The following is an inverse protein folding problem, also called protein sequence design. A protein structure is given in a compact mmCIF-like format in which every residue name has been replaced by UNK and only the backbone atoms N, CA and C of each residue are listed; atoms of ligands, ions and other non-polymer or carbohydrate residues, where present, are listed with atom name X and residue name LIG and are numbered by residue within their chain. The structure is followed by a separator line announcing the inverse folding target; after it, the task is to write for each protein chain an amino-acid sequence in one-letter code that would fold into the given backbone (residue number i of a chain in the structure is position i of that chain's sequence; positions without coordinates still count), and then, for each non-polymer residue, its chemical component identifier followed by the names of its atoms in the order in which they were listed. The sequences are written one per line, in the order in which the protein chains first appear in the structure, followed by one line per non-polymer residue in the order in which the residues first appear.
data_IF_971754817727
#
_entry.id   IF_971754817727
#
_cell.length_a   1.000
_cell.length_b   1.000
_cell.length_c   1.000
_cell.angle_alpha   90.00
_cell.angle_beta   90.00
_cell.angle_gamma   90.00
#
_symmetry.space_group_name_H-M   'P 1'
#
loop_
_entity.id
_entity.type
_entity.pdbx_description
1 polymer ?
#
# COMPACT_ATOMS: atom_id res chain seq x y z
N UNK A 1 10.10 3.88 -16.21
CA UNK A 1 11.12 4.00 -14.82
C UNK A 1 10.40 3.18 -14.11
N UNK A 2 11.66 1.92 -13.94
CA UNK A 2 11.50 1.11 -12.76
C UNK A 2 11.44 1.14 -11.38
N UNK A 3 10.70 1.07 -10.63
CA UNK A 3 10.86 0.94 -9.00
C UNK A 3 10.99 -0.47 -8.32
N UNK A 4 12.03 -0.37 -7.73
CA UNK A 4 12.22 -1.78 -6.85
C UNK A 4 11.81 -1.45 -5.93
N UNK A 5 11.31 -2.81 -5.05
CA UNK A 5 10.49 -2.95 -3.71
C UNK A 5 10.50 -4.35 -3.39
N UNK A 6 10.76 -4.32 -2.03
CA UNK A 6 10.82 -5.88 -1.25
C UNK A 6 8.93 -6.35 -1.54
N UNK A 7 8.34 -5.53 -1.21
CA UNK A 7 6.71 -5.69 -1.28
C UNK A 7 6.09 -4.57 -1.90
N UNK A 8 4.65 -5.57 -2.99
CA UNK A 8 3.88 -4.69 -3.87
C UNK A 8 2.62 -4.80 -3.09
N UNK A 9 2.11 -4.15 -2.66
CA UNK A 9 0.72 -4.10 -2.16
C UNK A 9 -0.24 -3.23 -3.29
N UNK A 10 -1.23 -3.97 -3.44
CA UNK A 10 -2.43 -3.14 -4.46
C UNK A 10 -3.98 -3.04 -3.53
N UNK A 11 -4.29 -1.74 -3.44
CA UNK A 11 -5.31 -1.61 -2.65
C UNK A 11 -4.70 -0.38 -1.40
N UNK A 12 -6.00 0.17 -1.04
CA UNK A 12 -5.50 1.23 0.03
C UNK A 12 -6.52 1.04 0.88
N UNK A 13 -7.64 -0.02 1.02
CA UNK A 13 -8.13 -0.34 2.10
C UNK A 13 -7.52 -0.59 3.26
N UNK A 14 -8.00 -1.05 4.32
CA UNK A 14 -7.65 -1.12 5.45
C UNK A 14 -6.65 -2.41 5.61
N UNK A 15 -7.14 -3.33 4.76
CA UNK A 15 -6.40 -4.80 4.77
C UNK A 15 -5.02 -4.17 4.47
N UNK A 16 -5.13 -4.12 2.97
CA UNK A 16 -3.65 -3.27 2.51
C UNK A 16 -3.23 -2.52 3.15
N UNK A 17 -3.73 -1.10 4.04
CA UNK A 17 -2.66 -0.31 4.87
C UNK A 17 -2.00 -1.23 6.42
N UNK A 18 -3.09 -1.82 6.46
CA UNK A 18 -3.00 -3.00 7.89
C UNK A 18 -1.36 -3.95 7.34
N UNK A 19 -1.55 -4.93 6.12
CA UNK A 19 -0.13 -5.58 5.71
C UNK A 19 0.59 -4.31 5.58
N UNK A 20 0.53 -3.50 4.89
CA UNK A 20 1.76 -2.55 4.71
C UNK A 20 2.61 -2.12 5.62
N UNK A 21 2.06 -1.67 6.85
CA UNK A 21 2.33 -1.20 8.33
C UNK A 21 3.17 -2.39 8.47
N UNK A 22 3.34 -4.09 8.40
CA UNK A 22 3.38 -4.83 9.06
C UNK A 22 4.54 -5.30 8.14
N UNK A 23 4.32 -4.81 7.05
CA UNK A 23 5.70 -5.05 6.16
C UNK A 23 6.91 -4.01 5.77
N UNK A 24 6.23 -2.93 6.34
CA UNK A 24 7.28 -2.20 6.15
C UNK A 24 8.45 -2.41 7.25
N UNK A 25 7.73 -2.54 8.42
CA UNK A 25 9.04 -2.95 9.37
C UNK A 25 10.09 -4.07 8.94
N UNK A 26 10.12 -5.11 7.62
CA UNK A 26 10.97 -6.18 6.83
C UNK A 26 11.64 -5.35 5.31
N UNK A 27 10.77 -4.26 5.25
CA UNK A 27 11.77 -3.70 3.72
C UNK A 27 10.62 -2.78 3.40
N UNK A 28 11.30 -2.08 2.32
CA UNK A 28 10.76 -1.42 1.13
C UNK A 28 9.21 -1.50 1.09
N UNK A 29 7.87 -1.29 1.03
CA UNK A 29 6.76 -1.33 0.47
C UNK A 29 6.27 -0.42 -0.47
N UNK A 30 5.67 -0.41 -1.94
CA UNK A 30 4.61 0.05 -2.19
C UNK A 30 3.24 -0.47 -2.28
N UNK A 31 2.54 0.78 -2.14
CA UNK A 31 1.40 1.03 -2.23
C UNK A 31 0.69 1.33 -3.56
N UNK A 32 -0.01 0.63 -4.79
CA UNK A 32 -0.33 1.22 -5.57
C UNK A 32 -2.05 1.22 -5.26
N UNK A 33 -2.51 2.52 -5.66
CA UNK A 33 -4.08 2.03 -5.42
C UNK A 33 -4.43 2.97 -7.00
N UNK A 34 -6.01 2.85 -7.25
CA UNK A 34 -6.52 3.54 -7.73
C UNK A 34 -7.75 4.64 -7.72
N UNK A 35 -7.49 4.79 -6.18
CA UNK A 35 -8.07 5.98 -5.47
C UNK A 35 -7.05 7.34 -5.90
N UNK A 36 -7.40 8.25 -5.71
CA UNK A 36 -7.30 9.66 -5.54
C UNK A 36 -6.97 9.60 -3.93
N UNK A 37 -6.32 10.72 -3.38
CA UNK A 37 -6.02 10.26 -2.07
C UNK A 37 -7.13 10.85 -1.34
N UNK A 38 -8.24 11.11 -1.93
CA UNK A 38 -9.52 11.22 -1.30
C UNK A 38 -11.24 10.46 -1.06
N UNK A 39 -10.53 9.10 -1.64
CA UNK A 39 -11.63 8.04 -1.57
C UNK A 39 -11.69 7.65 -0.44
N UNK A 40 -12.34 7.82 0.64
CA UNK A 40 -12.53 6.97 2.07
C UNK A 40 -13.83 6.72 2.17
N UNK A 41 -14.57 5.72 1.44
CA UNK A 41 -15.81 5.44 1.96
C UNK A 41 -15.72 4.39 2.73
N UNK A 42 -15.51 4.44 4.03
CA UNK A 42 -15.37 3.13 5.18
C UNK A 42 -14.06 2.48 5.03
N UNK A 43 -12.56 3.55 5.59
CA UNK A 43 -11.18 2.99 5.88
C UNK A 43 -11.64 2.25 7.15
#
# INVERSE_FOLDING_TARGET
MFKKVDFLVVGSGIAGLTFASKAAQYGKVLILTKKSKADSNTN
#
